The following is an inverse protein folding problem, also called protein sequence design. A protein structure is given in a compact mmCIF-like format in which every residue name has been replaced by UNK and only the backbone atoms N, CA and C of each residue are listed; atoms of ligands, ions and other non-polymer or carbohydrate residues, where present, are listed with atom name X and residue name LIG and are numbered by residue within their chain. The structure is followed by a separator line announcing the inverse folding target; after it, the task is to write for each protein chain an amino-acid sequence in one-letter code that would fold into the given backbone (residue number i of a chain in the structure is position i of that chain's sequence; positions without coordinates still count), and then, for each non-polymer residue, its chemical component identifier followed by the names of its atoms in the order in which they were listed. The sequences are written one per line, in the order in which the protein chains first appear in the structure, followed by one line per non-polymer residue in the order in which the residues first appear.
data_IF_738711514971
#
_entry.id   IF_738711514971
#
_cell.length_a   1.000
_cell.length_b   1.000
_cell.length_c   1.000
_cell.angle_alpha   90.00
_cell.angle_beta   90.00
_cell.angle_gamma   90.00
#
_symmetry.space_group_name_H-M   'P 1'
#
loop_
_entity.id
_entity.type
_entity.pdbx_description
1 polymer ?
#
# COMPACT_ATOMS: atom_id res chain seq x y z
N UNK A 1 22.05 60.94 17.22
CA UNK A 1 21.63 61.37 15.48
C UNK A 1 22.57 59.49 15.44
N UNK A 2 21.84 58.67 14.73
CA UNK A 2 21.09 59.09 13.58
C UNK A 2 21.85 58.21 11.84
N UNK A 3 20.67 57.12 11.51
CA UNK A 3 20.60 56.77 10.47
C UNK A 3 21.88 55.50 10.14
N UNK A 4 21.43 54.35 9.34
CA UNK A 4 21.47 53.33 8.40
C UNK A 4 23.00 53.07 8.12
N UNK A 5 23.39 51.86 7.43
CA UNK A 5 23.25 51.48 6.56
C UNK A 5 23.42 50.04 6.61
N UNK A 6 22.66 49.00 6.02
CA UNK A 6 22.61 47.48 5.41
C UNK A 6 23.84 47.27 5.12
N UNK A 7 24.99 46.18 5.35
CA UNK A 7 25.73 45.41 3.89
C UNK A 7 25.56 43.88 4.79
N UNK A 8 24.68 43.51 3.79
CA UNK A 8 24.68 42.23 3.66
C UNK A 8 25.22 40.76 4.04
N UNK A 9 24.13 40.32 4.78
CA UNK A 9 23.89 38.61 5.23
C UNK A 9 24.09 37.97 3.96
N UNK A 10 24.97 37.75 3.72
CA UNK A 10 25.36 36.42 2.56
C UNK A 10 24.10 35.10 2.53
N UNK A 11 23.85 35.25 1.46
CA UNK A 11 22.62 34.24 1.36
C UNK A 11 23.02 32.60 1.49
N UNK A 12 24.16 32.69 2.26
CA UNK A 12 24.58 31.04 1.94
C UNK A 12 23.82 30.33 3.39
N UNK A 13 23.57 30.93 4.63
CA UNK A 13 23.27 30.04 6.06
C UNK A 13 21.97 29.84 6.57
N UNK A 14 20.87 29.75 5.62
CA UNK A 14 19.49 29.68 5.03
C UNK A 14 19.19 28.30 5.15
N UNK A 15 19.81 27.34 5.82
CA UNK A 15 19.74 26.13 5.81
C UNK A 15 19.23 25.95 7.40
N UNK A 16 18.47 26.95 7.53
CA UNK A 16 17.19 26.46 8.79
C UNK A 16 16.16 25.43 8.02
N UNK A 17 16.21 24.02 8.18
CA UNK A 17 14.99 23.30 8.87
C UNK A 17 14.40 22.82 7.69
N UNK A 18 14.68 23.09 6.10
CA UNK A 18 13.50 22.27 5.27
C UNK A 18 13.10 21.20 5.98
N UNK A 19 12.02 21.12 7.22
CA UNK A 19 11.26 19.89 7.14
C UNK A 19 10.81 19.34 5.80
N UNK A 20 11.28 18.43 4.80
CA UNK A 20 10.70 17.80 3.88
C UNK A 20 9.92 16.86 4.33
N UNK A 21 8.52 18.32 4.32
CA UNK A 21 7.54 17.62 3.90
C UNK A 21 7.45 16.87 2.37
N UNK A 22 8.37 16.08 1.99
CA UNK A 22 7.86 14.73 1.44
C UNK A 22 6.37 14.64 1.78
N UNK A 23 6.15 14.63 0.63
CA UNK A 23 4.48 13.96 0.66
C UNK A 23 4.21 12.52 1.12
N UNK A 24 4.54 12.45 2.40
CA UNK A 24 4.82 10.65 3.16
C UNK A 24 3.25 10.14 2.29
N UNK A 25 2.30 10.88 1.99
CA UNK A 25 1.04 10.20 2.17
C UNK A 25 1.20 8.85 0.65
N UNK A 26 1.80 9.03 -0.51
CA UNK A 26 1.69 7.77 -1.15
C UNK A 26 2.32 6.12 -0.45
N UNK A 27 3.84 6.80 -0.64
CA UNK A 27 4.63 5.71 -0.21
C UNK A 27 4.59 4.87 1.20
N UNK A 28 4.16 5.45 2.13
CA UNK A 28 3.72 4.52 3.40
C UNK A 28 2.01 3.73 3.19
N UNK A 29 1.23 4.22 2.24
CA UNK A 29 0.07 3.81 1.94
C UNK A 29 0.21 2.60 1.27
N UNK A 30 1.08 2.75 0.01
CA UNK A 30 1.08 0.70 -0.45
C UNK A 30 2.14 -0.25 0.44
N UNK A 31 2.88 0.37 1.59
CA UNK A 31 3.72 -0.39 2.58
C UNK A 31 2.76 -0.82 3.31
N UNK A 32 1.71 -0.04 4.37
CA UNK A 32 0.64 -0.36 5.53
C UNK A 32 -0.40 -0.38 5.00
N UNK A 33 -1.35 0.00 4.39
CA UNK A 33 -2.51 -0.61 3.55
C UNK A 33 -2.05 -2.16 2.29
N UNK A 34 -1.08 -2.20 2.21
CA UNK A 34 -0.45 -3.44 1.67
C UNK A 34 -0.55 -4.50 2.64
N UNK A 35 0.40 -4.47 3.70
CA UNK A 35 0.60 -5.28 5.22
C UNK A 35 -0.62 -5.31 5.57
N UNK A 36 -1.86 -4.36 5.98
CA UNK A 36 -2.98 -4.64 6.26
C UNK A 36 -3.26 -5.42 5.60
N UNK A 37 -3.50 -5.21 4.37
CA UNK A 37 -5.12 -6.69 3.58
C UNK A 37 -4.11 -7.58 3.51
N UNK A 38 -2.86 -7.48 3.38
CA UNK A 38 -2.10 -8.91 3.24
C UNK A 38 -1.94 -9.97 4.36
N UNK A 39 -1.95 -9.14 5.84
CA UNK A 39 -2.79 -9.68 7.05
C UNK A 39 -3.89 -10.41 7.03
N UNK A 40 -4.75 -9.62 6.80
CA UNK A 40 -6.04 -10.35 6.44
C UNK A 40 -6.11 -11.51 5.95
N UNK A 41 -5.39 -11.44 5.00
CA UNK A 41 -5.49 -12.68 4.06
C UNK A 41 -4.72 -14.30 4.64
N UNK A 42 -3.78 -14.04 5.91
CA UNK A 42 -3.24 -14.49 6.80
C UNK A 42 -4.38 -15.39 7.43
N UNK A 43 -5.51 -14.41 7.96
CA UNK A 43 -6.84 -15.11 8.31
C UNK A 43 -6.95 -16.77 7.76
N UNK A 44 -6.86 -16.94 6.38
CA UNK A 44 -6.98 -18.39 5.59
C UNK A 44 -6.35 -19.21 6.85
N UNK A 45 -5.01 -18.83 6.52
CA UNK A 45 -3.90 -20.13 6.94
C UNK A 45 -4.15 -20.49 8.27
N UNK A 46 -4.44 -19.20 9.39
CA UNK A 46 -4.59 -18.93 11.10
C UNK A 46 -5.78 -19.96 11.27
N UNK A 47 -6.83 -20.29 10.20
CA UNK A 47 -8.21 -20.94 10.42
C UNK A 47 -9.37 -19.76 11.00
N UNK A 48 -9.09 -18.47 10.76
CA UNK A 48 -9.78 -17.38 11.43
C UNK A 48 -10.98 -17.27 10.71
N UNK A 49 -11.12 -17.86 9.68
CA UNK A 49 -12.25 -17.59 8.90
C UNK A 49 -12.83 -19.24 8.85
N UNK A 50 -13.36 -19.51 9.18
CA UNK A 50 -13.92 -21.09 9.40
C UNK A 50 -15.21 -21.18 8.58
N UNK A 51 -15.89 -20.44 8.64
CA UNK A 51 -17.35 -20.63 8.88
C UNK A 51 -17.84 -19.60 7.32
N UNK A 52 -19.17 -19.70 6.79
CA UNK A 52 -19.43 -18.90 5.30
C UNK A 52 -19.39 -17.37 5.77
N UNK A 53 -20.10 -17.10 7.00
CA UNK A 53 -20.18 -15.78 7.12
C UNK A 53 -19.22 -14.99 7.57
N UNK A 54 -18.23 -15.38 8.42
CA UNK A 54 -16.86 -15.01 8.03
C UNK A 54 -16.02 -14.43 6.93
N UNK A 55 -15.74 -15.56 5.72
CA UNK A 55 -15.50 -15.82 4.84
C UNK A 55 -16.12 -14.31 3.73
N UNK A 56 -17.75 -14.71 4.08
CA UNK A 56 -18.27 -13.40 3.07
C UNK A 56 -17.84 -11.90 3.49
N UNK A 57 -17.62 -11.77 4.68
CA UNK A 57 -17.01 -10.49 5.57
C UNK A 57 -16.03 -10.37 4.64
N UNK A 58 -15.04 -11.57 4.96
CA UNK A 58 -13.46 -11.29 3.90
C UNK A 58 -13.57 -11.10 2.46
N UNK A 59 -14.34 -11.41 2.06
CA UNK A 59 -14.24 -11.03 0.60
C UNK A 59 -15.28 -10.23 0.15
N UNK A 60 -16.71 -10.09 0.61
CA UNK A 60 -16.88 -8.32 0.61
C UNK A 60 -16.09 -7.31 0.47
N UNK A 61 -15.09 -7.34 1.53
CA UNK A 61 -14.09 -6.48 1.87
C UNK A 61 -12.89 -6.57 0.43
N UNK A 62 -12.60 -7.85 0.38
CA UNK A 62 -11.96 -8.02 -0.55
C UNK A 62 -11.98 -7.24 -2.16
N UNK A 63 -13.52 -8.09 -2.39
CA UNK A 63 -13.96 -7.38 -3.87
C UNK A 63 -14.24 -5.69 -4.12
N UNK A 64 -14.39 -5.45 -2.94
CA UNK A 64 -14.79 -3.46 -2.76
C UNK A 64 -13.05 -2.94 -2.88
N UNK A 65 -12.67 -3.29 -2.42
CA UNK A 65 -10.85 -3.00 -2.76
C UNK A 65 -10.43 -3.68 -4.07
N UNK A 66 -10.62 -4.65 -4.57
CA UNK A 66 -10.53 -4.94 -6.11
C UNK A 66 -11.41 -3.54 -6.91
N UNK A 67 -12.74 -3.37 -6.08
CA UNK A 67 -12.93 -2.32 -7.41
C UNK A 67 -12.22 -0.73 -7.14
N UNK A 68 -11.89 -0.62 -6.11
CA UNK A 68 -10.74 0.68 -6.18
C UNK A 68 -10.19 0.99 -7.40
N UNK A 69 -9.06 -0.53 -7.63
CA UNK A 69 -8.31 -0.19 -8.78
C UNK A 69 -8.91 -0.50 -10.12
N UNK A 70 -10.10 -0.28 -10.47
CA UNK A 70 -10.99 -0.51 -11.78
C UNK A 70 -11.09 0.94 -11.75
N UNK A 71 -12.22 1.46 -10.19
CA UNK A 71 -12.44 2.81 -10.47
C UNK A 71 -12.00 4.31 -10.18
N UNK A 72 -10.52 3.95 -9.77
CA UNK A 72 -9.50 5.02 -9.61
C UNK A 72 -8.69 5.26 -11.23
N UNK A 73 -8.24 3.90 -11.63
CA UNK A 73 -7.98 3.91 -13.32
C UNK A 73 -9.13 4.62 -14.05
N UNK A 74 -10.16 4.23 -14.34
CA UNK A 74 -11.33 3.81 -14.69
C UNK A 74 -11.47 5.65 -14.85
N UNK A 75 -11.37 6.51 -13.86
CA UNK A 75 -11.48 7.96 -13.94
C UNK A 75 -10.39 8.74 -14.09
N UNK A 76 -9.69 8.17 -14.07
CA UNK A 76 -8.38 9.31 -13.90
C UNK A 76 -7.69 8.62 -15.05
N UNK A 77 -7.94 7.46 -15.94
CA UNK A 77 -6.70 7.01 -16.90
C UNK A 77 -7.73 6.84 -18.47
N UNK A 78 -8.99 6.45 -18.10
CA UNK A 78 -10.14 6.13 -18.68
C UNK A 78 -10.86 7.09 -18.99
N UNK A 79 -11.09 8.12 -18.31
CA UNK A 79 -12.29 9.28 -18.55
C UNK A 79 -13.71 9.03 -18.09
N UNK A 80 -13.61 7.59 -17.30
CA UNK A 80 -15.09 7.45 -16.68
C UNK A 80 -15.67 8.82 -16.36
N UNK A 81 -16.99 8.88 -16.30
CA UNK A 81 -17.69 10.11 -15.16
C UNK A 81 -17.48 9.03 -13.57
N UNK A 82 -18.08 9.73 -12.77
CA UNK A 82 -18.69 10.13 -11.39
C UNK A 82 -19.39 8.29 -11.94
N UNK A 83 -20.50 8.93 -12.22
CA UNK A 83 -21.65 7.96 -12.40
C UNK A 83 -21.55 6.47 -12.83
N UNK A 84 -20.36 6.35 -13.44
CA UNK A 84 -19.93 5.15 -14.22
C UNK A 84 -19.43 4.25 -12.67
N UNK A 85 -18.63 5.44 -12.70
CA UNK A 85 -17.28 5.01 -11.58
C UNK A 85 -18.58 4.44 -10.19
N UNK A 86 -19.67 5.19 -10.05
CA UNK A 86 -20.61 4.78 -8.85
C UNK A 86 -21.52 3.47 -9.22
N UNK A 87 -21.94 3.42 -10.45
CA UNK A 87 -22.80 2.24 -11.03
C UNK A 87 -21.52 0.75 -10.92
N UNK A 88 -20.32 0.83 -10.66
CA UNK A 88 -19.28 0.01 -11.52
C UNK A 88 -19.40 -0.71 -10.00
N UNK A 89 -18.80 0.24 -9.07
CA UNK A 89 -19.39 -0.24 -7.24
C UNK A 89 -20.56 -0.96 -6.79
N UNK A 90 -21.52 -0.43 -7.22
CA UNK A 90 -23.30 -0.81 -6.66
C UNK A 90 -23.59 -1.99 -7.40
N UNK A 91 -22.84 -2.37 -8.71
CA UNK A 91 -22.82 -3.83 -9.77
C UNK A 91 -21.72 -4.96 -8.90
N UNK A 92 -21.05 -4.72 -8.57
CA UNK A 92 -19.78 -5.56 -7.78
C UNK A 92 -20.01 -5.71 -6.26
N UNK A 93 -20.40 -4.81 -5.50
CA UNK A 93 -20.35 -4.44 -3.96
C UNK A 93 -21.85 -4.27 -3.17
N UNK A 94 -21.50 -5.06 -1.91
CA UNK A 94 -22.73 -4.88 -1.39
C UNK A 94 -22.90 -3.85 -0.46
N UNK A 95 -22.54 -2.29 -0.92
CA UNK A 95 -22.32 -1.32 -0.28
C UNK A 95 -23.36 -0.04 -0.33
N UNK A 96 -24.26 0.40 0.74
CA UNK A 96 -24.92 0.93 0.15
C UNK A 96 -24.54 2.20 -0.53
N UNK A 97 -25.49 2.85 -1.37
CA UNK A 97 -25.02 3.66 -2.76
C UNK A 97 -24.34 5.18 -2.18
N UNK A 98 -24.93 5.64 -1.13
CA UNK A 98 -24.25 6.54 -0.23
C UNK A 98 -22.58 6.85 0.19
N UNK A 99 -22.74 5.54 1.00
CA UNK A 99 -21.07 5.24 1.19
C UNK A 99 -20.26 4.92 -0.05
N UNK A 100 -20.67 4.71 -1.22
CA UNK A 100 -19.72 4.52 -2.65
C UNK A 100 -20.07 5.86 -3.05
N UNK A 101 -20.85 6.46 -3.30
CA UNK A 101 -20.63 8.18 -3.81
C UNK A 101 -19.64 8.90 -2.46
N UNK A 102 -19.78 8.79 -1.78
CA UNK A 102 -19.01 9.34 -0.27
C UNK A 102 -17.09 8.88 -1.03
N UNK A 103 -17.15 7.56 -1.05
CA UNK A 103 -15.71 6.68 -1.57
C UNK A 103 -15.80 7.46 -3.03
N UNK A 104 -16.07 7.32 -3.88
CA UNK A 104 -16.06 7.77 -5.51
C UNK A 104 -15.73 9.50 -5.04
N UNK A 105 -16.06 10.08 -4.57
CA UNK A 105 -15.68 11.70 -4.21
C UNK A 105 -14.47 11.78 -3.72
N UNK A 106 -13.93 10.51 -2.53
CA UNK A 106 -12.12 10.32 -2.33
C UNK A 106 -11.73 10.13 -3.38
N UNK A 107 -11.88 9.22 -3.93
CA UNK A 107 -11.16 8.64 -5.54
C UNK A 107 -10.87 9.88 -6.50
N UNK A 108 -11.96 10.55 -6.74
CA UNK A 108 -11.81 11.65 -7.63
C UNK A 108 -10.79 12.93 -7.41
N UNK A 109 -10.86 13.08 -5.79
CA UNK A 109 -9.92 14.41 -4.74
C UNK A 109 -8.75 13.34 -4.53
N UNK A 110 -8.25 12.42 -4.30
CA UNK A 110 -7.15 11.63 -4.08
C UNK A 110 -6.86 10.85 -5.00
N UNK A 111 -6.09 10.96 -6.15
CA UNK A 111 -5.78 9.91 -6.97
C UNK A 111 -4.68 9.16 -6.64
N UNK A 112 -4.74 7.65 -7.30
CA UNK A 112 -4.33 6.56 -6.90
C UNK A 112 -3.86 5.94 -5.09
N UNK A 113 -4.31 6.43 -4.22
CA UNK A 113 -4.32 6.23 -2.90
C UNK A 113 -5.02 4.88 -3.37
N UNK A 114 -6.56 4.96 -3.47
CA UNK A 114 -7.06 3.95 -3.36
C UNK A 114 -6.68 2.84 -4.20
N UNK A 115 -5.67 2.76 -5.07
CA UNK A 115 -4.84 1.84 -5.59
C UNK A 115 -3.96 1.37 -4.11
N UNK A 116 -3.31 1.89 -3.42
CA UNK A 116 -2.32 1.06 -2.66
C UNK A 116 -2.42 0.12 -1.62
N UNK A 117 -3.82 -0.17 -1.43
CA UNK A 117 -4.36 -1.47 -0.66
C UNK A 117 -4.10 -2.87 -1.44
N UNK A 118 -4.81 -3.21 -2.64
CA UNK A 118 -4.49 -4.11 -3.34
C UNK A 118 -3.21 -4.30 -3.68
N UNK A 119 -2.61 -3.22 -4.34
CA UNK A 119 -1.49 -3.27 -5.52
C UNK A 119 -0.12 -3.96 -4.04
N UNK A 120 -0.13 -2.87 -3.36
CA UNK A 120 0.83 -3.17 -1.91
C UNK A 120 0.34 -4.78 -1.32
N UNK A 121 -0.68 -5.06 -1.82
CA UNK A 121 -0.80 -6.79 -0.90
C UNK A 121 -0.40 -7.43 -1.85
N UNK A 122 -0.50 -7.60 -2.76
CA UNK A 122 -0.26 -8.21 -4.62
C UNK A 122 1.51 -8.28 -4.73
N UNK A 123 2.03 -7.07 -4.17
CA UNK A 123 3.31 -6.82 -4.39
C UNK A 123 4.22 -7.91 -2.60
N UNK A 124 3.38 -7.70 -1.42
CA UNK A 124 3.63 -8.47 -0.75
C UNK A 124 3.84 -10.22 -0.67
N UNK A 125 2.04 -10.37 -1.17
CA UNK A 125 2.06 -11.74 -1.62
C UNK A 125 3.04 -12.07 -2.98
N UNK A 126 3.28 -11.42 -3.86
CA UNK A 126 4.34 -11.80 -5.19
C UNK A 126 5.68 -11.94 -4.33
N UNK A 127 6.50 -11.18 -3.13
CA UNK A 127 7.18 -11.46 -2.55
C UNK A 127 8.00 -12.55 -1.93
N UNK A 128 6.72 -12.84 -0.74
CA UNK A 128 6.31 -14.42 -0.24
C UNK A 128 6.71 -15.62 -1.41
N UNK A 129 5.30 -15.43 -2.13
CA UNK A 129 5.93 -16.61 -3.18
C UNK A 129 7.63 -16.74 -4.08
N UNK A 130 7.97 -15.32 -4.47
CA UNK A 130 9.14 -15.64 -4.46
C UNK A 130 10.07 -16.33 -3.81
N UNK A 131 10.18 -15.51 -2.85
CA UNK A 131 10.86 -16.13 -1.24
C UNK A 131 10.46 -17.72 -0.74
N UNK A 132 9.53 -18.50 -1.12
CA UNK A 132 8.84 -19.83 -0.85
C UNK A 132 9.83 -20.73 -2.28
N UNK A 133 9.68 -19.85 -3.11
CA UNK A 133 10.28 -21.24 -4.41
C UNK A 133 11.78 -20.65 -4.53
N UNK A 134 12.40 -19.83 -3.67
CA UNK A 134 14.02 -19.64 -3.59
C UNK A 134 14.30 -20.57 -2.56
N UNK A 135 13.83 -20.48 -1.45
CA UNK A 135 14.20 -21.33 -0.43
C UNK A 135 13.99 -22.62 -0.29
N UNK A 136 12.65 -22.60 -0.40
CA UNK A 136 12.06 -24.34 -0.22
C UNK A 136 11.89 -24.61 1.09
N UNK A 137 12.17 -25.69 1.73
CA UNK A 137 12.44 -26.09 2.90
C UNK A 137 13.00 -25.32 4.32
N UNK A 138 13.90 -24.84 3.42
CA UNK A 138 14.32 -23.09 4.21
C UNK A 138 13.95 -22.41 4.64
N UNK A 139 12.37 -22.01 3.77
CA UNK A 139 12.02 -20.73 4.17
C UNK A 139 10.83 -21.09 5.48
N UNK A 140 11.02 -19.63 5.87
CA UNK A 140 10.43 -19.45 7.36
C UNK A 140 9.77 -18.28 7.31
N UNK A 141 7.99 -18.47 7.71
CA UNK A 141 6.94 -17.51 7.44
C UNK A 141 7.11 -16.29 8.71
N UNK A 142 7.66 -16.96 9.62
CA UNK A 142 8.00 -15.63 10.27
C UNK A 142 8.72 -14.56 10.35
N UNK A 143 10.12 -15.13 9.70
CA UNK A 143 11.31 -14.23 9.83
C UNK A 143 10.83 -13.54 8.07
N UNK A 144 10.41 -14.44 7.13
CA UNK A 144 9.57 -13.46 5.93
C UNK A 144 9.10 -11.99 6.53
N UNK A 145 7.99 -12.23 7.48
CA UNK A 145 7.14 -11.60 8.22
C UNK A 145 8.24 -10.43 8.76
N UNK A 146 9.07 -10.86 9.66
CA UNK A 146 10.29 -9.76 10.43
C UNK A 146 11.02 -9.08 9.40
N UNK A 147 11.55 -9.87 8.40
CA UNK A 147 11.67 -8.53 7.44
C UNK A 147 11.03 -7.67 6.95
N UNK A 148 9.47 -7.78 6.62
CA UNK A 148 8.62 -6.77 6.00
C UNK A 148 8.53 -5.58 7.02
N UNK A 149 8.12 -6.01 8.38
CA UNK A 149 7.74 -5.35 9.32
C UNK A 149 8.72 -4.43 9.74
N UNK A 150 10.41 -4.58 9.48
CA UNK A 150 11.51 -4.08 9.67
C UNK A 150 11.75 -3.30 7.99
N UNK A 151 11.19 -3.70 6.84
CA UNK A 151 11.42 -2.70 5.69
C UNK A 151 11.05 -1.85 5.57
N UNK A 152 10.37 -0.69 6.42
CA UNK A 152 9.21 0.72 6.41
C UNK A 152 9.64 1.25 5.34
N UNK A 153 8.82 1.02 4.05
CA UNK A 153 9.30 2.45 2.85
C UNK A 153 8.66 2.00 1.40
N UNK A 154 8.99 2.51 0.23
CA UNK A 154 8.55 2.33 -1.07
C UNK A 154 8.60 0.71 -1.44
N UNK A 155 8.11 -0.10 -1.91
CA UNK A 155 7.93 -1.18 -2.56
C UNK A 155 8.76 -1.99 -3.08
N UNK A 156 9.89 -1.04 -3.09
CA UNK A 156 10.94 -1.59 -4.44
C UNK A 156 11.74 -1.58 -3.49
N UNK A 157 12.29 -1.21 -2.24
CA UNK A 157 13.53 -0.99 -1.28
C UNK A 157 12.93 -2.00 -0.61
N UNK A 158 11.33 -2.41 0.28
CA UNK A 158 11.32 -3.95 0.36
C UNK A 158 11.54 -5.07 0.17
N UNK A 159 11.11 -4.72 -1.29
CA UNK A 159 11.93 -6.16 -2.29
C UNK A 159 13.27 -6.52 -2.22
N UNK A 160 13.98 -5.42 -2.31
CA UNK A 160 15.68 -5.61 -2.10
C UNK A 160 16.05 -5.91 -0.80
N UNK A 161 14.88 -5.42 -0.15
CA UNK A 161 15.17 -6.14 2.02
C UNK A 161 15.11 -7.56 1.77
N UNK A 162 13.99 -8.13 1.28
CA UNK A 162 13.16 -9.42 0.97
C UNK A 162 13.98 -10.22 0.27
N UNK A 163 14.66 -9.45 -0.76
CA UNK A 163 16.08 -10.44 -1.11
C UNK A 163 17.31 -10.56 -1.27
N UNK A 164 17.64 -9.79 -0.29
CA UNK A 164 18.87 -9.98 0.41
C UNK A 164 18.75 -10.34 1.72
N UNK A 165 17.97 -10.80 2.40
CA UNK A 165 17.81 -11.82 3.26
C UNK A 165 17.41 -13.12 2.91
N UNK A 166 16.81 -13.35 1.63
CA UNK A 166 16.42 -14.75 0.86
C UNK A 166 18.30 -15.11 0.68
N UNK A 167 19.22 -14.03 0.06
CA UNK A 167 20.48 -14.33 -0.70
C UNK A 167 21.61 -15.04 0.40
N UNK A 168 20.87 -14.19 1.90
CA UNK A 168 22.07 -14.24 3.31
C UNK A 168 21.20 -15.91 3.80
N UNK A 169 20.06 -16.31 3.73
CA UNK A 169 19.60 -17.92 4.03
C UNK A 169 20.25 -18.93 3.34
N UNK A 170 19.83 -18.65 1.73
CA UNK A 170 20.94 -19.42 0.46
C UNK A 170 22.27 -19.59 1.12
N UNK A 171 22.76 -18.34 1.52
CA UNK A 171 24.40 -18.37 1.85
C UNK A 171 24.96 -19.41 3.55
N UNK A 172 24.13 -19.46 4.03
CA UNK A 172 24.04 -20.56 5.13
C UNK A 172 23.97 -21.86 5.04
N UNK A 173 23.20 -22.35 3.67
CA UNK A 173 23.20 -24.00 3.37
C UNK A 173 24.59 -24.33 2.78
N UNK A 174 25.30 -23.16 2.44
CA UNK A 174 26.93 -23.76 1.98
C UNK A 174 28.18 -23.53 2.70
#
# INVERSE_FOLDING_TARGET
MGVNKARDLNLGDRIETIKFYVCSFPTLSFYGEGWALYAESLGFEMGVYENLRDRLGHYSDEIFRACRLVVDTGIHAFGWSKEQAIQYMLDYTIRPRSFIEDQVDRYIAWPAQALSYKIGQMQISSFRASAEQQLGDQFNLKDFHDVILNSVGPMDLVKEEVQAWVDRELAKSH
#
